data_IF_217262499556
#
_entry.id   IF_217262499556
#
_cell.length_a   1.000
_cell.length_b   1.000
_cell.length_c   1.000
_cell.angle_alpha   90.00
_cell.angle_beta   90.00
_cell.angle_gamma   90.00
#
_symmetry.space_group_name_H-M   'P 1'
#
loop_
_entity.id
_entity.type
_entity.pdbx_description
1 polymer ?
#
# COMPACT_ATOMS: atom_id res chain seq x y z
N UNK A 1 3.73 16.24 -13.19
CA UNK A 1 2.39 15.67 -14.67
C UNK A 1 3.25 16.08 -15.52
N UNK A 2 3.47 15.02 -16.49
CA UNK A 2 3.90 15.02 -17.62
C UNK A 2 3.00 16.15 -18.69
N UNK A 3 3.39 17.19 -19.33
CA UNK A 3 2.76 17.32 -20.43
C UNK A 3 3.10 17.47 -21.92
N UNK A 4 2.40 16.89 -22.36
CA UNK A 4 3.31 17.17 -24.21
C UNK A 4 4.56 18.41 -24.46
N UNK A 5 4.66 19.34 -23.79
CA UNK A 5 5.31 20.52 -23.76
C UNK A 5 6.25 20.72 -23.34
N UNK A 6 6.32 20.00 -22.10
CA UNK A 6 7.26 19.40 -21.87
C UNK A 6 7.67 17.92 -21.40
N UNK A 7 7.99 17.24 -22.52
CA UNK A 7 8.47 15.58 -22.71
C UNK A 7 9.38 15.41 -22.19
N UNK A 8 10.53 16.42 -21.10
CA UNK A 8 11.68 15.72 -20.30
C UNK A 8 12.52 15.36 -21.47
N UNK A 9 12.56 15.18 -23.10
CA UNK A 9 13.02 14.40 -23.88
C UNK A 9 12.36 12.78 -24.04
N UNK A 10 11.48 12.50 -23.63
CA UNK A 10 10.36 11.09 -23.95
C UNK A 10 9.79 11.17 -24.83
N UNK A 11 9.21 10.19 -25.56
CA UNK A 11 8.61 9.76 -27.05
C UNK A 11 7.28 10.19 -26.46
N UNK A 12 6.82 9.47 -25.38
CA UNK A 12 5.57 9.78 -24.38
C UNK A 12 6.02 9.07 -22.65
N UNK A 13 4.64 9.48 -21.76
CA UNK A 13 4.44 9.33 -20.61
C UNK A 13 4.86 8.25 -20.39
N UNK A 14 4.68 6.90 -20.53
CA UNK A 14 5.07 5.16 -20.77
C UNK A 14 6.53 5.43 -20.17
N UNK A 15 7.40 5.71 -21.33
CA UNK A 15 8.86 6.08 -21.06
C UNK A 15 9.66 6.58 -20.21
N UNK A 16 8.58 7.96 -19.65
CA UNK A 16 8.79 8.96 -18.57
C UNK A 16 8.83 8.01 -17.71
N UNK A 17 7.65 7.33 -17.20
CA UNK A 17 7.84 6.99 -16.11
C UNK A 17 8.44 5.44 -15.62
N UNK A 18 8.88 5.04 -16.85
CA UNK A 18 9.69 3.87 -17.47
C UNK A 18 11.30 4.13 -16.35
N UNK A 19 11.72 5.09 -16.77
CA UNK A 19 12.99 6.13 -16.85
C UNK A 19 12.51 6.52 -15.10
N UNK A 20 11.75 6.68 -14.60
CA UNK A 20 11.69 6.85 -13.13
C UNK A 20 11.79 5.65 -11.82
N UNK A 21 11.95 4.90 -12.66
CA UNK A 21 11.35 3.60 -11.82
C UNK A 21 13.10 2.88 -10.83
N UNK A 22 12.84 2.47 -9.94
CA UNK A 22 14.12 2.44 -8.92
C UNK A 22 14.50 0.80 -9.09
N UNK A 23 13.87 -0.13 -8.18
CA UNK A 23 14.35 -1.72 -8.42
C UNK A 23 12.66 -2.21 -8.73
N UNK A 24 13.08 -3.65 -8.76
CA UNK A 24 12.07 -4.39 -9.62
C UNK A 24 10.77 -4.70 -8.30
N UNK A 25 11.39 -4.48 -7.31
CA UNK A 25 10.17 -4.81 -6.20
C UNK A 25 10.83 -4.66 -4.46
N UNK A 26 10.14 -4.43 -4.22
CA UNK A 26 9.82 -4.15 -2.36
C UNK A 26 9.15 -4.87 -2.01
N UNK A 27 9.17 -4.81 -0.57
CA UNK A 27 8.19 -5.50 0.56
C UNK A 27 8.58 -4.80 2.03
N UNK A 28 7.16 -4.76 2.53
CA UNK A 28 7.33 -3.99 3.70
C UNK A 28 6.06 -4.63 4.85
N UNK A 29 6.88 -4.82 5.81
CA UNK A 29 5.61 -5.05 7.09
C UNK A 29 4.92 -3.96 7.78
N UNK A 30 3.95 -4.24 7.93
CA UNK A 30 3.04 -2.90 8.64
C UNK A 30 2.47 -3.41 9.72
N UNK A 31 2.82 -3.29 11.43
CA UNK A 31 1.80 -3.62 12.37
C UNK A 31 0.57 -2.83 12.37
N UNK A 32 -0.55 -3.26 12.63
CA UNK A 32 -1.78 -2.87 13.05
C UNK A 32 -2.77 -3.20 14.13
N UNK A 33 -3.56 -2.45 14.21
CA UNK A 33 -4.28 -3.20 15.56
C UNK A 33 -5.33 -3.21 15.17
N UNK A 34 -6.31 -3.98 16.12
CA UNK A 34 -7.21 -4.85 15.48
C UNK A 34 -8.40 -4.88 17.45
N UNK A 35 -9.75 -5.31 16.90
CA UNK A 35 -10.53 -5.37 18.21
C UNK A 35 -10.53 -7.02 18.36
N UNK A 36 -9.82 -7.56 19.59
CA UNK A 36 -9.78 -8.68 19.65
C UNK A 36 -10.91 -9.11 20.55
N UNK A 37 -11.41 -8.21 21.12
CA UNK A 37 -12.73 -8.81 21.63
C UNK A 37 -13.45 -7.08 21.87
N UNK A 38 -14.89 -7.30 21.81
CA UNK A 38 -15.66 -6.05 21.98
C UNK A 38 -16.33 -6.14 23.63
N UNK A 39 -16.39 -5.34 24.61
CA UNK A 39 -17.19 -5.55 25.78
C UNK A 39 -18.28 -5.07 26.01
N UNK A 40 -18.75 -3.98 25.29
CA UNK A 40 -19.86 -2.87 24.96
C UNK A 40 -18.56 -1.47 25.98
N UNK A 41 -19.51 -0.19 25.30
CA UNK A 41 -19.66 0.72 26.14
C UNK A 41 -18.11 1.31 25.93
N UNK A 42 -17.05 1.08 24.77
CA UNK A 42 -16.00 1.41 24.34
C UNK A 42 -14.90 1.03 25.03
N UNK A 43 -15.54 -0.45 25.77
CA UNK A 43 -14.13 -1.06 26.48
C UNK A 43 -13.99 -2.18 25.42
N UNK A 44 -12.83 -2.28 25.02
CA UNK A 44 -12.10 -2.85 23.87
C UNK A 44 -10.59 -3.79 24.37
N UNK A 45 -10.88 -4.88 24.18
CA UNK A 45 -9.42 -5.81 24.23
C UNK A 45 -8.43 -5.45 22.46
N UNK A 46 -7.14 -5.11 22.57
CA UNK A 46 -6.58 -4.86 21.21
C UNK A 46 -5.69 -5.56 21.32
N UNK A 47 -5.14 -6.21 19.84
CA UNK A 47 -4.24 -7.33 20.11
C UNK A 47 -3.89 -6.32 18.37
N UNK A 48 -2.57 -7.46 18.01
CA UNK A 48 -2.00 -6.20 16.77
C UNK A 48 -2.06 -7.69 16.04
N UNK A 49 -1.80 -7.27 14.37
CA UNK A 49 -1.43 -8.41 13.24
C UNK A 49 -0.59 -7.38 12.27
N UNK A 50 0.07 -8.50 11.56
CA UNK A 50 0.68 -7.81 10.39
C UNK A 50 0.33 -8.16 9.15
N UNK A 51 0.38 -6.66 8.11
CA UNK A 51 0.11 -7.19 6.55
C UNK A 51 1.33 -6.94 5.85
N UNK A 52 1.90 -7.73 5.30
CA UNK A 52 3.06 -7.83 4.41
C UNK A 52 2.55 -7.05 3.25
N UNK A 53 2.78 -6.18 2.36
CA UNK A 53 2.40 -5.45 1.50
C UNK A 53 3.67 -5.43 0.34
N UNK A 54 3.50 -6.12 -0.85
CA UNK A 54 4.47 -6.15 -1.78
C UNK A 54 4.42 -4.96 -2.75
N UNK A 55 4.87 -4.39 -3.09
CA UNK A 55 5.17 -3.72 -4.02
C UNK A 55 6.11 -3.93 -5.68
N UNK A 56 5.70 -4.27 -6.74
CA UNK A 56 6.21 -4.94 -8.03
C UNK A 56 6.32 -4.17 -9.00
N UNK A 57 7.05 -3.76 -9.36
CA UNK A 57 7.46 -3.34 -11.01
C UNK A 57 6.47 -3.88 -12.38
N UNK A 58 5.84 -3.48 -12.63
CA UNK A 58 5.02 -3.90 -13.94
C UNK A 58 5.21 -3.11 -14.97
N UNK A 59 5.54 -3.82 -16.34
CA UNK A 59 6.26 -3.14 -17.47
C UNK A 59 5.17 -3.18 -18.32
N UNK A 60 3.94 -3.44 -17.93
CA UNK A 60 2.83 -3.11 -18.74
C UNK A 60 2.03 -1.56 -18.03
N UNK A 61 2.24 -1.74 -17.16
CA UNK A 61 1.76 -0.62 -16.41
C UNK A 61 2.36 0.37 -16.23
N UNK A 62 3.50 0.47 -16.28
CA UNK A 62 4.83 1.33 -16.39
C UNK A 62 4.75 2.02 -15.02
N UNK A 63 4.69 1.31 -13.99
CA UNK A 63 4.26 1.45 -12.42
C UNK A 63 4.11 0.20 -11.81
N UNK A 64 4.35 0.56 -10.60
CA UNK A 64 4.27 -0.33 -9.37
C UNK A 64 3.05 -0.43 -8.83
N UNK A 65 2.42 -2.06 -8.72
CA UNK A 65 1.10 -2.87 -8.77
C UNK A 65 1.82 -3.14 -6.91
N UNK A 66 0.33 -2.76 -6.51
CA UNK A 66 0.60 -3.02 -4.57
C UNK A 66 -0.30 -4.16 -4.77
N UNK A 67 0.23 -5.42 -3.69
CA UNK A 67 -0.67 -6.32 -3.53
C UNK A 67 -0.43 -6.81 -2.14
N UNK A 68 -1.12 -7.27 -1.12
CA UNK A 68 -1.12 -7.45 0.19
C UNK A 68 -1.72 -8.79 0.84
N UNK A 69 -1.09 -8.69 2.08
CA UNK A 69 -1.50 -10.16 2.34
C UNK A 69 -1.41 -9.99 3.98
N UNK A 70 -2.67 -10.57 4.77
CA UNK A 70 -2.86 -10.38 6.60
C UNK A 70 -2.87 -11.81 6.92
N UNK A 71 -1.67 -12.24 7.09
CA UNK A 71 -1.36 -14.09 7.22
C UNK A 71 -2.39 -14.32 8.28
N UNK A 72 -3.18 -13.52 9.34
CA UNK A 72 -3.36 -13.87 10.95
C UNK A 72 -4.43 -13.58 10.37
N UNK A 73 -5.41 -13.21 9.14
CA UNK A 73 -7.26 -12.43 8.65
C UNK A 73 -8.06 -13.50 9.45
N UNK A 74 -7.79 -14.50 10.10
CA UNK A 74 -8.57 -15.62 10.40
C UNK A 74 -8.69 -15.71 11.92
N UNK A 75 -7.62 -15.04 12.52
CA UNK A 75 -8.23 -14.81 14.39
C UNK A 75 -8.92 -12.97 14.57
N UNK A 76 -9.18 -12.29 13.14
CA UNK A 76 -9.74 -10.98 13.15
C UNK A 76 -11.12 -11.16 12.95
N UNK A 77 -11.77 -10.81 14.17
CA UNK A 77 -13.74 -11.19 14.01
C UNK A 77 -14.22 -10.01 13.53
N UNK A 78 -14.72 -9.88 12.69
CA UNK A 78 -16.35 -8.89 12.17
C UNK A 78 -17.13 -8.55 13.15
N UNK A 79 -17.23 -9.04 14.00
CA UNK A 79 -18.75 -9.56 14.51
C UNK A 79 -18.09 -8.36 16.16
N UNK A 80 -16.52 -8.13 16.24
CA UNK A 80 -16.13 -7.46 16.91
C UNK A 80 -16.11 -5.98 16.36
N UNK A 81 -16.46 -5.65 15.43
CA UNK A 81 -16.45 -4.21 14.72
C UNK A 81 -15.30 -3.93 13.90
N UNK A 82 -14.24 -4.86 13.74
CA UNK A 82 -12.90 -4.88 12.50
C UNK A 82 -13.51 -5.04 11.18
N UNK A 83 -12.56 -4.12 10.28
CA UNK A 83 -12.84 -4.22 8.94
C UNK A 83 -12.12 -5.79 8.68
N UNK A 84 -12.31 -6.07 7.27
CA UNK A 84 -11.68 -6.88 6.46
C UNK A 84 -10.33 -6.30 6.21
N UNK A 85 -9.14 -6.99 5.22
CA UNK A 85 -8.30 -6.28 5.46
C UNK A 85 -7.32 -5.49 3.99
N UNK A 86 -9.05 -5.10 3.00
CA UNK A 86 -8.76 -3.69 2.43
C UNK A 86 -9.49 -2.67 3.22
N UNK A 87 -10.09 -3.04 4.12
CA UNK A 87 -10.27 -1.91 5.20
C UNK A 87 -8.91 -1.26 5.76
N UNK A 88 -8.60 -2.30 6.71
CA UNK A 88 -6.97 -1.99 7.65
C UNK A 88 -6.47 -1.34 6.41
N UNK A 89 -5.89 -1.67 5.39
CA UNK A 89 -5.14 -1.53 4.16
C UNK A 89 -5.34 0.20 3.92
N UNK A 90 -6.78 0.52 3.82
CA UNK A 90 -6.95 1.79 3.64
C UNK A 90 -7.12 2.76 4.15
N UNK A 91 -7.10 2.61 5.51
CA UNK A 91 -7.34 3.23 6.79
C UNK A 91 -6.18 3.21 7.80
N UNK A 92 -5.34 2.61 7.82
CA UNK A 92 -3.94 2.08 8.44
C UNK A 92 -2.55 2.30 7.52
N UNK A 93 -2.55 0.99 6.96
CA UNK A 93 -1.05 0.81 6.19
C UNK A 93 -1.00 1.54 4.90
N UNK A 94 -2.01 2.33 4.08
CA UNK A 94 -1.55 2.51 2.77
C UNK A 94 -1.20 4.24 2.66
N UNK A 95 -1.14 4.85 3.84
CA UNK A 95 -0.43 6.19 4.06
C UNK A 95 1.15 6.17 4.43
N UNK A 96 0.96 4.86 5.16
CA UNK A 96 2.51 4.90 6.04
C UNK A 96 3.37 3.95 4.83
N UNK A 97 2.85 3.39 3.77
CA UNK A 97 3.62 2.87 2.24
C UNK A 97 3.62 3.96 2.04
N UNK A 98 3.19 5.15 1.66
CA UNK A 98 3.18 6.22 0.76
C UNK A 98 4.04 6.97 1.29
N UNK A 99 4.65 7.00 2.68
CA UNK A 99 5.44 7.58 2.91
C UNK A 99 6.90 6.81 2.96
N UNK A 100 7.20 5.81 2.95
CA UNK A 100 7.92 4.59 3.14
C UNK A 100 8.36 4.57 1.92
N UNK A 101 7.47 4.78 0.42
CA UNK A 101 7.83 5.15 -0.96
C UNK A 101 8.56 5.99 -1.43
N UNK A 102 8.05 7.36 -0.79
CA UNK A 102 8.37 8.47 -1.00
C UNK A 102 10.21 9.00 -0.27
N UNK A 103 10.50 8.14 0.52
CA UNK A 103 11.79 7.92 1.32
C UNK A 103 12.95 7.54 0.75
N UNK A 104 12.06 6.44 -0.28
CA UNK A 104 12.96 5.86 -1.50
C UNK A 104 12.85 6.63 -2.48
N UNK A 105 12.18 7.81 -2.96
CA UNK A 105 12.21 8.52 -3.23
C UNK A 105 11.48 8.24 -5.10
N UNK A 106 10.43 7.33 -4.51
CA UNK A 106 9.23 7.04 -5.35
C UNK A 106 7.63 7.47 -4.97
N UNK A 107 7.62 8.34 -6.31
CA UNK A 107 6.14 9.36 -5.71
C UNK A 107 4.75 8.28 -6.37
N UNK A 108 3.88 8.50 -5.80
CA UNK A 108 2.98 8.16 -5.99
C UNK A 108 2.25 8.45 -7.44
N UNK A 109 2.31 9.15 -8.17
CA UNK A 109 2.59 8.91 -9.91
C UNK A 109 3.01 7.90 -10.46
N UNK A 110 3.98 6.83 -10.09
CA UNK A 110 4.56 5.60 -9.97
C UNK A 110 3.54 4.28 -9.74
N UNK A 111 2.86 4.89 -8.98
CA UNK A 111 1.81 3.65 -8.42
C UNK A 111 0.66 2.93 -9.40
N UNK A 112 0.50 2.03 -9.91
CA UNK A 112 -0.22 1.71 -10.53
C UNK A 112 -1.93 1.74 -10.70
N UNK A 113 -2.94 2.43 -11.05
CA UNK A 113 -4.33 1.94 -10.76
C UNK A 113 -5.11 1.43 -11.46
#
# INVERSE_FOLDING_TARGET
>A
MWTELDNHGFENEEDYLKSLKKEDSYTFSYSFEYIAKNHGNDNYDIDTATMEVRVEWSDPQAGYVISYNVTDMYKIDPAQGNSDAEGFYESDVYWRLLIDLSSLGIDSDLIAT
#
